data_IF_407429961558
#
_entry.id   IF_407429961558
#
_cell.length_a   1.000
_cell.length_b   1.000
_cell.length_c   1.000
_cell.angle_alpha   90.00
_cell.angle_beta   90.00
_cell.angle_gamma   90.00
#
_symmetry.space_group_name_H-M   'P 1'
#
loop_
_entity.id
_entity.type
_entity.pdbx_description
1 polymer ?
#
# COMPACT_ATOMS: atom_id res chain seq x y z
N UNK A 1 -11.99 -2.97 -26.89
CA UNK A 1 -10.83 -2.50 -25.47
C UNK A 1 -9.71 -1.86 -26.31
N UNK A 2 -8.98 -0.85 -25.13
CA UNK A 2 -8.12 -0.04 -26.18
C UNK A 2 -6.91 -1.38 -26.14
N UNK A 3 -6.09 -0.85 -27.11
CA UNK A 3 -4.92 -1.96 -27.68
C UNK A 3 -3.88 -1.75 -26.47
N UNK A 4 -3.84 -0.89 -25.42
CA UNK A 4 -2.49 -0.69 -24.89
C UNK A 4 -3.19 -1.31 -23.60
N UNK A 5 -4.34 -1.35 -23.10
CA UNK A 5 -4.79 -1.99 -21.83
C UNK A 5 -3.75 -3.35 -21.61
N UNK A 6 -4.02 -4.35 -22.55
CA UNK A 6 -3.09 -5.66 -22.25
C UNK A 6 -1.67 -5.44 -21.70
N UNK A 7 -1.05 -4.44 -22.10
CA UNK A 7 0.31 -4.23 -21.67
C UNK A 7 0.48 -3.28 -20.30
N UNK A 8 -0.79 -2.73 -19.74
CA UNK A 8 -0.41 -1.90 -18.75
C UNK A 8 -1.03 -2.94 -17.93
N UNK A 9 -2.28 -3.90 -17.87
CA UNK A 9 -2.15 -4.90 -16.59
C UNK A 9 -1.48 -6.09 -16.50
N UNK A 10 -0.80 -6.44 -17.80
CA UNK A 10 0.60 -7.53 -17.27
C UNK A 10 1.18 -7.11 -16.69
N UNK A 11 1.67 -5.84 -17.00
CA UNK A 11 3.07 -5.10 -16.27
C UNK A 11 2.42 -4.47 -14.94
N UNK A 12 1.20 -4.70 -14.05
CA UNK A 12 0.91 -3.89 -13.06
C UNK A 12 0.97 -5.62 -12.55
N UNK A 13 0.75 -6.57 -13.08
CA UNK A 13 0.59 -7.96 -12.34
C UNK A 13 2.16 -8.47 -12.12
N UNK A 14 2.80 -8.21 -13.01
CA UNK A 14 4.05 -8.47 -12.76
C UNK A 14 5.29 -7.51 -11.72
N UNK A 15 4.63 -6.04 -11.72
CA UNK A 15 5.33 -5.06 -10.66
C UNK A 15 4.73 -5.51 -9.69
N UNK A 16 3.66 -5.88 -9.07
CA UNK A 16 2.32 -6.35 -7.63
C UNK A 16 3.44 -7.68 -7.43
N UNK A 17 3.78 -8.46 -8.33
CA UNK A 17 4.43 -9.82 -7.81
C UNK A 17 6.18 -9.47 -6.80
N UNK A 18 6.54 -8.28 -7.83
CA UNK A 18 8.05 -8.16 -7.40
C UNK A 18 8.02 -7.32 -6.57
N UNK A 19 6.94 -6.40 -5.65
CA UNK A 19 7.15 -5.63 -4.58
C UNK A 19 6.89 -6.37 -3.56
N UNK A 20 5.63 -7.33 -3.80
CA UNK A 20 4.92 -7.97 -2.73
C UNK A 20 5.74 -9.16 -1.98
N UNK A 21 6.06 -9.93 -2.79
CA UNK A 21 7.51 -10.83 -3.22
C UNK A 21 8.61 -10.33 -2.20
N UNK A 22 9.40 -9.61 -2.71
CA UNK A 22 10.17 -9.09 -2.21
C UNK A 22 10.16 -8.36 -0.67
N UNK A 23 8.75 -7.68 -0.53
CA UNK A 23 8.26 -7.48 1.12
C UNK A 23 8.37 -8.21 2.11
N UNK A 24 7.92 -9.51 1.23
CA UNK A 24 7.53 -10.68 1.90
C UNK A 24 8.49 -11.30 2.71
N UNK A 25 9.58 -11.21 2.18
CA UNK A 25 10.89 -11.99 2.93
C UNK A 25 11.26 -11.01 3.16
N UNK A 26 11.76 -9.66 3.16
CA UNK A 26 12.78 -8.60 3.66
C UNK A 26 13.23 -8.82 5.18
N UNK A 27 11.73 -9.06 5.89
CA UNK A 27 11.88 -9.40 6.98
C UNK A 27 13.25 -10.15 7.64
N UNK A 28 12.47 -12.04 7.22
CA UNK A 28 13.18 -12.72 7.42
C UNK A 28 14.72 -13.15 6.58
N UNK A 29 14.71 -12.16 5.46
CA UNK A 29 16.39 -12.20 5.41
C UNK A 29 17.04 -11.48 6.04
N UNK A 30 17.19 -10.04 7.07
CA UNK A 30 17.54 -9.38 7.33
C UNK A 30 17.84 -10.05 8.68
N UNK A 31 17.35 -10.82 9.38
CA UNK A 31 17.26 -11.79 10.68
C UNK A 31 17.95 -12.77 11.03
N UNK A 32 18.24 -13.51 9.42
CA UNK A 32 18.72 -14.65 9.13
C UNK A 32 19.41 -15.13 8.10
N UNK A 33 19.59 -14.18 7.53
CA UNK A 33 20.52 -14.34 6.02
C UNK A 33 21.21 -13.36 5.20
N UNK A 34 21.34 -12.26 6.55
CA UNK A 34 22.18 -10.93 6.15
C UNK A 34 23.78 -11.67 6.56
N UNK A 35 24.35 -11.40 5.72
CA UNK A 35 26.26 -12.01 6.08
C UNK A 35 27.00 -10.65 5.19
N UNK A 36 27.95 -10.30 6.20
CA UNK A 36 29.05 -9.39 5.79
C UNK A 36 29.85 -10.13 4.47
N UNK A 37 30.62 -9.35 4.29
CA UNK A 37 31.71 -9.56 3.09
C UNK A 37 32.48 -10.67 3.07
N UNK A 38 32.79 -10.59 4.45
CA UNK A 38 33.57 -11.94 5.00
C UNK A 38 32.78 -13.14 5.51
N UNK A 39 31.89 -13.54 5.08
CA UNK A 39 30.53 -14.52 5.60
C UNK A 39 30.63 -14.44 6.99
N UNK A 40 31.06 -13.22 7.98
CA UNK A 40 29.88 -13.26 9.46
C UNK A 40 28.98 -13.31 8.97
N UNK A 41 28.48 -13.63 10.24
CA UNK A 41 26.67 -12.92 10.40
C UNK A 41 26.57 -11.77 10.49
N UNK A 42 25.95 -10.83 10.37
CA UNK A 42 25.73 -9.41 10.10
C UNK A 42 24.19 -9.50 10.50
N UNK A 43 23.49 -10.33 10.99
CA UNK A 43 22.09 -10.23 11.36
C UNK A 43 21.84 -9.22 12.08
N UNK A 44 20.25 -8.22 11.51
CA UNK A 44 19.80 -7.60 12.45
C UNK A 44 18.27 -8.10 13.87
N UNK A 45 18.51 -7.87 14.88
CA UNK A 45 17.89 -7.90 16.00
C UNK A 45 16.29 -7.68 14.94
N UNK A 46 15.20 -8.13 15.84
CA UNK A 46 13.65 -8.22 15.17
C UNK A 46 13.23 -6.58 15.63
N UNK A 47 14.13 -5.95 16.22
CA UNK A 47 13.95 -4.47 16.58
C UNK A 47 14.20 -3.37 15.55
N UNK A 48 15.36 -3.38 15.24
CA UNK A 48 16.10 -3.14 13.67
C UNK A 48 15.59 -3.56 12.59
N UNK A 49 15.22 -4.97 12.14
CA UNK A 49 14.66 -5.67 11.08
C UNK A 49 13.08 -4.45 11.19
N UNK A 50 11.92 -4.69 11.81
CA UNK A 50 11.00 -4.20 11.84
C UNK A 50 11.56 -2.51 11.54
N UNK A 51 12.34 -1.91 12.63
CA UNK A 51 12.44 -0.38 11.97
C UNK A 51 12.89 -0.31 10.52
N UNK A 52 13.59 -1.08 9.79
CA UNK A 52 14.14 -0.69 8.71
C UNK A 52 12.98 -1.20 7.53
N UNK A 53 12.11 -2.46 7.64
CA UNK A 53 10.84 -2.77 6.67
C UNK A 53 9.66 -1.81 7.06
N UNK A 54 9.72 -1.31 7.91
CA UNK A 54 8.74 0.15 8.15
C UNK A 54 9.67 1.62 7.36
N UNK A 55 10.40 1.65 7.58
CA UNK A 55 11.09 2.67 6.81
C UNK A 55 11.08 2.80 5.50
N UNK A 56 11.38 1.29 5.16
CA UNK A 56 11.22 0.72 3.49
C UNK A 56 9.22 1.38 3.05
N UNK A 57 8.79 0.78 3.73
CA UNK A 57 7.64 1.02 3.34
C UNK A 57 6.90 2.75 3.44
N UNK A 58 7.41 2.94 4.55
CA UNK A 58 7.39 4.40 4.82
C UNK A 58 7.85 5.55 3.13
N UNK A 59 9.14 4.92 3.09
CA UNK A 59 9.17 6.04 1.95
C UNK A 59 8.66 5.18 0.77
N UNK A 60 8.48 4.25 -0.05
CA UNK A 60 7.63 3.26 -1.20
C UNK A 60 5.80 4.38 -0.88
N UNK A 61 5.45 4.71 0.06
CA UNK A 61 4.23 5.82 -0.14
C UNK A 61 4.62 7.21 0.03
N UNK A 62 6.05 7.55 0.75
CA UNK A 62 6.33 9.24 0.65
C UNK A 62 6.12 9.36 -0.90
N UNK A 63 7.18 8.44 -1.77
CA UNK A 63 7.67 9.00 -3.25
C UNK A 63 5.99 9.52 -4.06
N UNK A 64 5.33 8.46 -3.88
CA UNK A 64 4.16 9.17 -4.78
C UNK A 64 3.74 10.42 -4.78
N UNK A 65 4.23 11.48 -3.90
CA UNK A 65 3.77 12.96 -4.07
C UNK A 65 5.02 13.27 -4.85
N UNK A 66 6.30 12.81 -5.25
CA UNK A 66 7.47 13.15 -6.10
C UNK A 66 6.92 12.98 -7.47
N UNK A 67 6.71 11.46 -7.38
CA UNK A 67 6.31 10.77 -8.51
C UNK A 67 5.09 11.69 -9.18
N UNK A 68 3.87 11.94 -8.86
CA UNK A 68 3.01 13.01 -9.03
C UNK A 68 3.43 13.61 -10.06
N UNK A 69 3.70 15.04 -8.88
CA UNK A 69 5.13 16.32 -9.61
C UNK A 69 5.52 16.19 -10.32
N UNK A 70 6.36 14.96 -10.63
CA UNK A 70 7.54 14.61 -12.14
C UNK A 70 6.39 14.29 -13.12
N UNK A 71 5.17 13.64 -13.06
CA UNK A 71 4.45 13.57 -14.38
C UNK A 71 3.94 14.38 -14.63
N UNK A 72 3.11 15.39 -13.21
CA UNK A 72 2.39 16.47 -13.92
C UNK A 72 2.73 17.25 -14.42
N UNK A 73 4.06 17.74 -13.93
CA UNK A 73 4.28 19.18 -14.08
C UNK A 73 5.60 19.19 -15.08
N UNK A 74 6.32 18.25 -15.47
CA UNK A 74 7.65 17.75 -16.11
C UNK A 74 7.17 16.73 -17.59
N UNK A 75 7.41 15.47 -17.23
CA UNK A 75 7.55 14.67 -18.23
C UNK A 75 6.43 13.72 -18.54
N UNK A 76 5.13 14.25 -17.89
CA UNK A 76 4.46 13.40 -18.24
C UNK A 76 4.45 11.60 -18.27
N UNK A 77 2.91 11.17 -18.25
CA UNK A 77 2.65 9.78 -16.95
C UNK A 77 3.39 9.15 -17.58
N UNK A 78 3.76 8.72 -18.84
CA UNK A 78 4.52 7.98 -19.86
C UNK A 78 6.10 7.63 -19.36
N UNK A 79 6.58 9.15 -19.44
CA UNK A 79 7.70 9.30 -19.51
C UNK A 79 8.43 8.56 -18.00
N UNK A 80 7.41 9.42 -16.91
CA UNK A 80 7.95 9.45 -15.91
C UNK A 80 7.61 7.63 -14.82
N UNK A 81 6.62 7.21 -15.32
CA UNK A 81 6.67 5.48 -15.62
C UNK A 81 7.77 5.00 -16.00
N UNK A 82 8.11 4.95 -17.31
CA UNK A 82 9.53 4.52 -17.68
C UNK A 82 10.77 4.51 -16.80
N UNK A 83 11.03 5.93 -16.36
CA UNK A 83 12.21 6.02 -16.15
C UNK A 83 11.78 5.60 -15.05
N UNK A 84 11.21 5.89 -13.90
CA UNK A 84 11.20 5.06 -12.39
C UNK A 84 11.10 3.66 -12.18
N UNK A 85 10.91 2.99 -13.36
CA UNK A 85 10.56 1.68 -13.62
C UNK A 85 11.81 1.28 -13.87
N UNK A 86 13.04 1.87 -14.58
CA UNK A 86 14.49 1.65 -15.10
C UNK A 86 14.83 1.69 -13.55
N UNK A 87 14.55 2.91 -12.51
CA UNK A 87 15.45 2.81 -11.43
C UNK A 87 14.77 1.46 -10.23
N UNK A 88 13.79 1.39 -10.37
CA UNK A 88 12.92 0.27 -9.88
C UNK A 88 13.77 -0.96 -10.37
N UNK A 89 14.17 -1.43 -11.30
CA UNK A 89 15.21 -2.46 -11.55
C UNK A 89 16.21 -2.48 -11.20
N UNK A 90 17.19 -1.50 -11.72
CA UNK A 90 18.33 -0.97 -10.68
C UNK A 90 17.99 -1.44 -9.47
N UNK A 91 17.26 -0.89 -8.81
CA UNK A 91 16.89 -1.47 -7.19
C UNK A 91 16.81 -2.88 -6.76
N UNK A 92 15.93 -3.25 -7.91
CA UNK A 92 16.34 -5.29 -7.28
C UNK A 92 17.39 -6.20 -8.00
N UNK A 93 18.16 -4.97 -8.90
CA UNK A 93 19.22 -5.51 -9.63
C UNK A 93 20.54 -5.55 -8.37
N UNK A 94 20.74 -4.29 -7.21
CA UNK A 94 21.00 -4.32 -6.57
C UNK A 94 21.11 -4.81 -4.88
N UNK A 95 19.69 -5.99 -5.09
CA UNK A 95 19.16 -6.65 -4.02
C UNK A 95 19.11 -8.16 -4.53
N UNK A 96 19.58 -8.75 -5.92
CA UNK A 96 20.37 -9.55 -6.64
C UNK A 96 21.36 -10.18 -6.53
N UNK A 97 22.29 -8.93 -6.40
CA UNK A 97 23.68 -8.87 -6.65
C UNK A 97 24.54 -9.09 -5.13
N UNK A 98 24.20 -8.34 -4.22
CA UNK A 98 24.06 -8.80 -2.78
C UNK A 98 24.59 -10.40 -1.96
N UNK A 99 24.52 -10.96 -2.61
CA UNK A 99 24.87 -12.40 -1.83
C UNK A 99 25.93 -12.79 -3.30
N UNK A 100 26.52 -12.37 -4.26
CA UNK A 100 27.25 -12.60 -5.35
C UNK A 100 28.54 -12.96 -5.01
N UNK A 101 29.21 -13.74 -5.16
CA UNK A 101 30.94 -14.01 -4.85
C UNK A 101 31.61 -12.95 -5.15
N UNK A 102 32.65 -13.06 -4.69
CA UNK A 102 33.76 -11.69 -5.25
C UNK A 102 34.59 -12.03 -6.80
N UNK A 103 34.68 -13.15 -6.54
CA UNK A 103 35.55 -13.57 -8.09
C UNK A 103 34.42 -13.63 -9.03
N UNK A 104 33.27 -13.17 -9.23
CA UNK A 104 32.62 -12.55 -10.13
C UNK A 104 31.92 -11.47 -10.13
N UNK A 105 32.07 -10.47 -9.23
CA UNK A 105 32.00 -8.72 -9.56
C UNK A 105 33.14 -8.34 -9.78
N UNK A 106 34.36 -8.70 -9.14
CA UNK A 106 36.04 -8.03 -8.98
C UNK A 106 35.86 -6.81 -8.07
N UNK A 107 34.90 -6.68 -7.10
CA UNK A 107 34.94 -5.72 -6.50
C UNK A 107 33.97 -6.20 -4.84
N UNK A 108 34.67 -6.15 -3.67
CA UNK A 108 34.14 -6.43 -2.77
C UNK A 108 32.96 -5.48 -2.23
N UNK A 109 32.12 -5.57 -1.59
CA UNK A 109 31.03 -4.54 -1.69
C UNK A 109 30.34 -5.37 -0.10
N UNK A 110 30.14 -4.87 0.99
CA UNK A 110 29.11 -5.19 1.86
C UNK A 110 27.77 -5.35 1.78
N UNK A 111 27.25 -6.58 1.41
CA UNK A 111 25.72 -6.90 0.98
C UNK A 111 24.70 -5.90 1.49
N UNK A 112 24.99 -5.32 3.36
CA UNK A 112 24.65 -4.36 4.33
C UNK A 112 23.84 -3.24 2.80
N UNK A 113 25.00 -2.75 2.41
CA UNK A 113 24.87 -1.68 1.70
C UNK A 113 24.34 -1.39 0.54
N UNK A 114 24.54 -2.71 -0.76
CA UNK A 114 23.92 -3.43 -1.15
C UNK A 114 22.17 -3.48 -1.00
N UNK A 115 21.69 -3.96 0.26
CA UNK A 115 20.70 -4.15 0.73
C UNK A 115 20.09 -2.47 0.72
N UNK A 116 20.43 -2.06 1.49
CA UNK A 116 20.24 -0.28 1.80
C UNK A 116 19.71 0.54 0.11
N UNK A 117 20.94 0.38 -0.59
CA UNK A 117 20.97 1.31 -1.65
C UNK A 117 19.74 0.37 -2.58
N UNK A 118 19.46 -0.78 -2.32
CA UNK A 118 18.22 -1.55 -3.31
C UNK A 118 17.18 -1.30 -2.98
N UNK A 119 16.97 -0.91 -1.64
CA UNK A 119 15.67 -0.81 -0.70
C UNK A 119 14.95 0.74 -1.37
N UNK A 120 16.25 1.46 -0.84
CA UNK A 120 15.79 2.97 -1.07
C UNK A 120 15.74 2.81 -3.41
N UNK A 121 16.73 2.48 -3.84
CA UNK A 121 16.04 2.35 -5.44
C UNK A 121 14.54 2.16 -5.10
N UNK A 122 14.69 1.05 -4.69
CA UNK A 122 12.95 0.54 -5.11
C UNK A 122 11.93 1.48 -4.66
N UNK A 123 12.07 1.78 -3.48
CA UNK A 123 10.92 2.77 -2.95
C UNK A 123 11.10 3.88 -3.78
N UNK A 124 12.20 4.77 -4.43
CA UNK A 124 11.90 5.70 -5.30
C UNK A 124 10.99 5.39 -6.36
N UNK A 125 11.04 4.16 -7.20
CA UNK A 125 11.02 3.70 -8.24
C UNK A 125 9.52 3.05 -8.41
N UNK A 126 9.14 2.12 -7.03
CA UNK A 126 7.76 1.60 -7.16
C UNK A 126 6.80 2.66 -6.54
N UNK A 127 7.50 4.00 -5.71
CA UNK A 127 6.16 4.60 -5.01
C UNK A 127 6.17 5.80 -6.24
N UNK A 128 7.06 6.32 -6.96
CA UNK A 128 6.83 7.44 -7.51
C UNK A 128 6.05 7.23 -9.04
N UNK A 129 6.02 5.56 -9.07
CA UNK A 129 4.71 5.01 -10.40
C UNK A 129 3.19 4.92 -10.08
N UNK A 130 3.38 4.74 -8.70
CA UNK A 130 2.28 3.98 -7.88
C UNK A 130 0.76 5.54 -8.36
N UNK A 131 1.28 6.34 -8.28
CA UNK A 131 -0.27 7.82 -9.05
C UNK A 131 -0.19 7.87 -10.29
N UNK A 132 1.34 7.24 -11.09
CA UNK A 132 0.91 7.74 -12.74
C UNK A 132 0.23 6.48 -13.56
N UNK A 133 0.75 5.57 -12.71
CA UNK A 133 0.25 3.70 -13.80
C UNK A 133 -1.67 4.01 -13.43
N UNK A 134 -1.92 4.31 -12.19
CA UNK A 134 -3.12 4.33 -12.17
C UNK A 134 -4.20 5.38 -13.42
N UNK A 135 -3.48 6.68 -12.67
CA UNK A 135 -3.87 7.43 -13.89
C UNK A 135 -4.07 6.94 -15.38
N UNK A 136 -2.89 6.67 -15.79
CA UNK A 136 -2.65 6.34 -17.16
C UNK A 136 -3.47 5.31 -17.94
N UNK A 137 -3.87 4.39 -17.02
CA UNK A 137 -4.99 3.63 -17.31
C UNK A 137 -6.30 4.25 -18.13
N UNK A 138 -6.69 4.87 -16.45
CA UNK A 138 -7.85 5.64 -17.20
C UNK A 138 -8.07 6.50 -18.35
N UNK A 139 -6.76 6.81 -18.90
CA UNK A 139 -6.10 7.95 -19.87
C UNK A 139 -6.39 7.62 -21.22
N UNK A 140 -6.58 5.86 -21.35
CA UNK A 140 -6.84 5.35 -22.56
C UNK A 140 -8.04 4.86 -22.92
N UNK A 141 -9.26 5.38 -22.25
CA UNK A 141 -10.88 5.44 -22.14
C UNK A 141 -10.89 7.06 -22.71
N UNK A 142 -11.86 7.50 -23.70
CA UNK A 142 -12.95 8.55 -23.78
C UNK A 142 -14.38 8.04 -24.19
N UNK A 143 -15.17 9.01 -24.40
CA UNK A 143 -15.92 8.51 -24.73
C UNK A 143 -16.78 7.29 -25.54
N UNK A 144 -16.51 7.33 -26.35
CA UNK A 144 -16.73 5.53 -27.49
C UNK A 144 -16.25 4.66 -26.58
N UNK A 145 -15.41 4.27 -25.57
CA UNK A 145 -14.87 2.97 -25.05
C UNK A 145 -15.38 3.08 -22.99
N UNK A 146 -16.03 4.63 -22.64
CA UNK A 146 -16.29 4.71 -21.26
C UNK A 146 -16.34 3.72 -20.68
N UNK A 147 -17.77 2.85 -21.45
CA UNK A 147 -18.51 1.18 -20.80
C UNK A 147 -17.82 0.30 -20.63
N UNK A 148 -16.73 0.01 -20.85
CA UNK A 148 -15.02 -0.84 -20.71
C UNK A 148 -14.34 -0.45 -19.21
N UNK A 149 -14.42 0.77 -18.76
CA UNK A 149 -13.68 0.85 -17.92
C UNK A 149 -14.04 0.13 -16.65
N UNK A 150 -15.27 0.06 -16.10
CA UNK A 150 -15.16 -0.14 -15.44
C UNK A 150 -14.63 -2.06 -14.78
N UNK A 151 -15.14 -2.47 -16.18
CA UNK A 151 -14.71 -3.97 -16.37
C UNK A 151 -12.87 -4.01 -16.42
N UNK A 152 -12.64 -3.23 -16.89
CA UNK A 152 -10.65 -3.13 -16.87
C UNK A 152 -10.42 -2.45 -15.64
N UNK A 153 -11.19 -1.86 -14.73
CA UNK A 153 -10.71 -1.59 -13.40
C UNK A 153 -10.50 -3.00 -12.68
N UNK A 154 -12.17 -3.63 -13.12
CA UNK A 154 -12.06 -4.87 -12.33
C UNK A 154 -10.78 -6.13 -12.29
N UNK A 155 -10.29 -5.81 -13.65
CA UNK A 155 -9.27 -6.51 -14.32
C UNK A 155 -7.98 -6.85 -13.33
N UNK A 156 -7.47 -5.03 -13.63
CA UNK A 156 -6.77 -4.83 -13.13
C UNK A 156 -5.94 -4.76 -11.19
N UNK A 157 -7.35 -4.82 -10.91
CA UNK A 157 -7.67 -5.34 -9.28
C UNK A 157 -7.42 -6.51 -9.10
N UNK A 158 -8.01 -7.39 -10.00
CA UNK A 158 -7.56 -9.15 -9.68
C UNK A 158 -6.29 -8.95 -9.89
N UNK A 159 -5.77 -8.64 -11.10
CA UNK A 159 -4.32 -8.78 -10.98
C UNK A 159 -3.37 -8.18 -9.98
N UNK A 160 -3.73 -7.20 -8.92
CA UNK A 160 -2.59 -6.79 -8.25
C UNK A 160 -3.28 -7.93 -6.91
N UNK A 161 -3.90 -8.43 -6.97
CA UNK A 161 -4.27 -9.43 -5.72
C UNK A 161 -3.72 -10.30 -6.06
N UNK A 162 -3.90 -11.47 -7.17
CA UNK A 162 -3.23 -12.33 -7.96
C UNK A 162 -1.62 -12.09 -7.58
N UNK A 163 -1.00 -11.31 -7.56
CA UNK A 163 0.48 -11.00 -8.28
C UNK A 163 0.60 -11.01 -6.70
N UNK A 164 -0.06 -10.04 -5.71
CA UNK A 164 0.35 -10.11 -4.57
C UNK A 164 0.73 -11.67 -3.75
N UNK A 165 -0.66 -12.64 -4.09
CA UNK A 165 -0.86 -13.80 -2.96
C UNK A 165 -0.04 -14.48 -4.24
N UNK A 166 0.52 -14.48 -5.28
CA UNK A 166 1.54 -15.43 -5.63
C UNK A 166 3.03 -15.26 -5.23
N UNK A 167 3.10 -13.94 -5.11
CA UNK A 167 4.36 -13.79 -4.42
C UNK A 167 4.96 -14.31 -3.41
N UNK A 168 3.89 -13.73 -2.50
CA UNK A 168 3.89 -14.43 -0.86
C UNK A 168 3.89 -15.62 -0.38
N UNK A 169 3.17 -16.31 -1.78
CA UNK A 169 3.27 -18.10 -1.61
C UNK A 169 4.57 -18.40 -2.65
N UNK A 170 5.38 -17.57 -3.21
CA UNK A 170 6.12 -18.37 -4.23
C UNK A 170 8.15 -18.06 -3.91
N UNK A 171 7.83 -16.53 -3.22
CA UNK A 171 9.23 -15.75 -2.91
C UNK A 171 9.92 -16.60 -2.03
N UNK A 172 8.85 -16.53 -0.27
CA UNK A 172 9.58 -17.33 0.39
C UNK A 172 9.98 -18.59 0.33
N UNK A 173 9.26 -19.90 -0.64
CA UNK A 173 9.81 -20.89 -1.22
C UNK A 173 11.03 -21.12 -1.50
N UNK A 174 11.53 -19.45 -2.51
CA UNK A 174 12.49 -19.87 -3.03
C UNK A 174 13.62 -18.95 -2.24
N UNK A 175 13.29 -18.14 -1.45
CA UNK A 175 14.22 -17.70 -0.25
C UNK A 175 14.91 -19.48 0.61
N UNK A 176 13.70 -20.05 0.88
CA UNK A 176 14.15 -21.31 1.55
C UNK A 176 15.18 -22.29 0.94
N UNK A 177 14.78 -22.33 -0.65
CA UNK A 177 15.39 -23.42 -1.55
C UNK A 177 16.58 -23.15 -2.59
N UNK A 178 16.56 -22.10 -2.86
CA UNK A 178 17.31 -21.18 -3.20
C UNK A 178 18.51 -19.99 -3.05
N UNK A 179 18.19 -19.27 -1.86
CA UNK A 179 18.68 -18.58 -1.48
C UNK A 179 18.30 -17.03 -1.60
N UNK A 180 19.20 -15.93 -1.04
CA UNK A 180 18.50 -14.95 -1.34
C UNK A 180 18.73 -14.28 -3.01
N UNK A 181 20.08 -14.63 -4.12
CA UNK A 181 20.38 -14.44 -4.72
C UNK A 181 18.63 -14.67 -5.90
N UNK A 182 18.30 -15.91 -5.52
CA UNK A 182 16.62 -16.21 -6.36
C UNK A 182 15.73 -15.63 -5.95
N UNK A 183 15.48 -15.58 -4.96
CA UNK A 183 14.51 -14.91 -4.18
C UNK A 183 14.46 -13.49 -3.96
N UNK A 184 15.79 -12.74 -4.52
CA UNK A 184 15.57 -11.21 -4.86
C UNK A 184 15.56 -10.84 -6.36
N UNK A 185 16.35 -12.06 -6.50
CA UNK A 185 16.37 -12.13 -8.42
C UNK A 185 14.98 -12.10 -9.03
N UNK A 186 14.50 -13.38 -9.25
CA UNK A 186 12.93 -13.29 -9.94
C UNK A 186 12.11 -12.38 -9.41
N UNK A 187 11.99 -11.95 -8.46
CA UNK A 187 11.39 -10.31 -8.76
C UNK A 187 11.48 -9.38 -9.43
N UNK A 188 12.93 -9.29 -9.49
CA UNK A 188 13.42 -8.33 -10.37
C UNK A 188 13.51 -8.18 -11.62
N UNK A 189 13.77 -10.05 -12.21
CA UNK A 189 13.23 -10.09 -13.68
C UNK A 189 12.06 -10.37 -14.19
N UNK A 190 10.88 -10.00 -13.31
CA UNK A 190 9.48 -9.70 -13.31
C UNK A 190 9.39 -8.41 -13.21
N UNK A 191 10.18 -7.73 -12.77
CA UNK A 191 9.91 -5.84 -12.33
C UNK A 191 10.53 -5.70 -13.83
N UNK A 192 11.71 -6.08 -14.21
CA UNK A 192 12.49 -5.73 -15.70
C UNK A 192 11.66 -6.27 -17.07
N UNK A 193 10.89 -7.39 -16.96
CA UNK A 193 10.37 -7.75 -17.81
C UNK A 193 8.83 -7.14 -18.02
N UNK A 194 8.50 -6.75 -16.62
CA UNK A 194 7.13 -5.22 -16.34
C UNK A 194 7.09 -4.25 -17.47
N UNK A 195 8.40 -3.92 -17.01
CA UNK A 195 9.40 -2.71 -17.85
C UNK A 195 9.12 -2.56 -19.28
N UNK A 196 9.57 -3.53 -19.87
CA UNK A 196 9.84 -3.83 -21.54
C UNK A 196 8.75 -4.16 -21.87
N UNK A 197 7.51 -5.04 -21.12
CA UNK A 197 5.93 -4.93 -21.71
C UNK A 197 5.42 -3.72 -22.29
N UNK A 198 5.67 -2.78 -21.03
CA UNK A 198 5.18 -1.50 -20.90
C UNK A 198 5.60 -0.89 -22.20
N UNK A 199 6.91 -0.54 -22.09
CA UNK A 199 7.92 -0.07 -23.39
C UNK A 199 7.55 -1.16 -24.93
N UNK A 200 6.88 -1.83 -24.96
CA UNK A 200 6.54 -2.34 -25.64
C UNK A 200 4.78 -1.86 -26.49
N UNK A 201 4.02 -1.32 -25.76
CA UNK A 201 2.96 -0.65 -25.68
C UNK A 201 3.19 0.62 -26.20
N UNK A 202 4.13 1.47 -25.88
CA UNK A 202 4.50 2.87 -26.25
C UNK A 202 4.07 3.34 -27.87
N UNK A 203 3.87 2.75 -28.93
CA UNK A 203 3.04 2.95 -29.86
C UNK A 203 1.34 3.03 -30.00
N UNK A 204 1.20 2.26 -29.01
CA UNK A 204 -0.58 1.62 -28.38
C UNK A 204 -1.04 2.32 -27.32
N UNK A 205 -0.28 3.39 -26.74
CA UNK A 205 -1.02 4.56 -25.59
C UNK A 205 -1.23 5.51 -25.90
N UNK A 206 -2.55 6.20 -25.25
CA UNK A 206 -2.65 7.68 -25.18
C UNK A 206 -1.78 8.00 -24.43
N UNK A 207 -1.15 9.19 -25.10
CA UNK A 207 -0.23 9.70 -24.13
C UNK A 207 -0.86 11.78 -24.07
N UNK A 208 -1.23 11.41 -22.76
CA UNK A 208 -1.79 13.39 -22.41
C UNK A 208 -0.38 14.02 -21.98
N UNK A 209 -0.05 15.33 -22.42
CA UNK A 209 0.60 15.99 -22.05
C UNK A 209 0.50 16.30 -20.66
N UNK A 210 1.82 16.96 -20.37
CA UNK A 210 1.82 17.51 -18.75
C UNK A 210 1.20 18.70 -18.24
N UNK A 211 0.58 19.25 -17.48
CA UNK A 211 -0.20 20.14 -17.28
C UNK A 211 0.42 21.47 -16.63
N UNK A 212 1.81 21.48 -16.52
CA UNK A 212 2.31 22.15 -15.92
C UNK A 212 2.50 23.16 -14.60
N UNK A 213 2.66 24.17 -14.45
CA UNK A 213 2.45 25.09 -13.62
C UNK A 213 1.14 25.76 -13.29
N UNK A 214 0.15 25.32 -13.96
CA UNK A 214 -1.13 25.29 -13.58
C UNK A 214 -1.70 24.60 -12.05
N UNK A 215 -1.28 23.51 -12.65
CA UNK A 215 -1.72 22.64 -11.36
C UNK A 215 -1.54 22.73 -9.84
N UNK A 216 0.13 23.45 -9.93
CA UNK A 216 0.39 23.97 -8.51
C UNK A 216 -0.01 25.16 -8.04
N UNK A 217 -0.70 26.07 -9.23
CA UNK A 217 -1.76 27.48 -8.52
C UNK A 217 -3.02 27.15 -8.23
N UNK A 218 -3.41 25.84 -8.54
CA UNK A 218 -4.90 25.47 -8.69
C UNK A 218 -5.11 24.72 -7.35
N UNK A 219 -3.61 24.03 -7.01
CA UNK A 219 -3.90 23.37 -5.57
C UNK A 219 -3.54 24.13 -4.40
N UNK A 220 -2.96 25.56 -4.92
CA UNK A 220 -2.43 25.99 -3.07
C UNK A 220 -3.62 27.20 -2.95
N UNK A 221 -4.41 27.23 -3.98
CA UNK A 221 -5.58 28.15 -3.69
C UNK A 221 -6.85 27.77 -2.30
N UNK A 222 -7.01 29.23 -2.06
CA UNK A 222 -7.82 28.93 -0.77
C UNK A 222 -9.13 27.53 -0.43
N UNK A 223 -9.44 27.62 -1.70
CA UNK A 223 -10.71 26.38 -1.98
C UNK A 223 -9.36 24.79 -2.08
N UNK A 224 -8.69 24.66 -2.26
CA UNK A 224 -7.99 23.76 -2.23
C UNK A 224 -7.36 23.47 -0.63
N UNK A 225 -6.51 24.38 -0.43
CA UNK A 225 -6.22 24.85 1.04
C UNK A 225 -6.83 24.32 2.28
N UNK A 226 -8.67 24.67 2.12
CA UNK A 226 -9.69 24.14 3.14
C UNK A 226 -9.87 22.91 3.01
N UNK A 227 -9.47 22.41 1.80
CA UNK A 227 -9.73 20.92 1.63
C UNK A 227 -9.09 20.05 1.94
N UNK A 228 -7.99 20.01 1.96
CA UNK A 228 -6.94 19.56 2.54
C UNK A 228 -6.86 19.77 4.32
N UNK A 229 -6.59 20.60 4.86
CA UNK A 229 -6.89 21.06 6.13
C UNK A 229 -8.09 20.42 6.83
N UNK A 230 -8.95 20.13 6.14
CA UNK A 230 -9.90 18.89 6.75
C UNK A 230 -10.14 17.59 6.80
N UNK A 231 -9.25 17.23 5.42
CA UNK A 231 -8.75 15.34 5.53
C UNK A 231 -7.70 15.60 6.57
N UNK A 232 -7.57 16.18 6.90
CA UNK A 232 -5.64 15.90 7.53
C UNK A 232 -6.47 15.72 8.55
N UNK A 233 -6.87 15.68 9.41
CA UNK A 233 -7.30 15.36 10.92
C UNK A 233 -7.92 13.84 10.74
N UNK A 234 -8.39 13.56 9.37
CA UNK A 234 -8.93 11.66 9.55
C UNK A 234 -7.51 11.49 9.01
N UNK A 235 -6.68 11.31 7.99
CA UNK A 235 -5.41 10.66 7.73
C UNK A 235 -4.59 10.47 8.43
N UNK A 236 -4.62 11.54 10.29
CA UNK A 236 -3.05 11.81 10.81
C UNK A 236 -4.11 10.21 11.48
N UNK A 237 -5.66 9.97 11.61
CA UNK A 237 -6.09 8.92 12.31
C UNK A 237 -6.00 7.42 11.75
N UNK A 238 -5.62 8.03 10.57
CA UNK A 238 -5.42 6.39 9.43
C UNK A 238 -4.64 6.48 9.77
N UNK A 239 -3.44 6.80 9.91
CA UNK A 239 -1.46 6.87 10.11
C UNK A 239 -1.79 6.04 10.93
N UNK A 240 -2.31 5.70 12.06
CA UNK A 240 -2.38 4.83 13.17
C UNK A 240 -2.76 3.89 12.84
N UNK A 241 -3.72 3.39 11.69
CA UNK A 241 -4.13 1.96 11.50
C UNK A 241 -2.90 1.41 10.37
N UNK A 242 -2.11 2.23 9.67
CA UNK A 242 -1.25 1.52 8.94
C UNK A 242 -0.58 1.67 9.60
N UNK A 243 0.38 1.77 10.93
CA UNK A 243 0.80 1.46 11.87
C UNK A 243 0.77 0.23 12.68
N UNK A 244 -0.43 -0.41 12.42
CA UNK A 244 -0.50 -1.84 12.81
C UNK A 244 -0.33 -2.60 11.44
N UNK A 245 -1.51 -2.44 10.62
CA UNK A 245 -1.40 -2.97 9.35
C UNK A 245 -0.11 -3.44 9.02
N UNK A 246 0.88 -2.67 8.72
CA UNK A 246 2.25 -3.40 7.90
C UNK A 246 3.15 -3.65 8.92
N UNK A 247 2.42 -3.77 10.13
CA UNK A 247 3.75 -5.28 10.74
C UNK A 247 2.85 -6.50 10.44
N UNK A 248 2.17 -6.49 9.74
CA UNK A 248 2.06 -8.16 9.19
C UNK A 248 3.15 -8.60 8.14
N UNK A 249 4.01 -7.81 7.73
CA UNK A 249 5.07 -8.36 7.32
C UNK A 249 6.47 -8.38 8.04
N UNK A 250 6.25 -7.76 9.10
CA UNK A 250 7.48 -7.92 10.43
C UNK A 250 7.88 -8.73 11.46
N UNK A 251 6.84 -8.12 12.77
CA UNK A 251 6.23 -8.74 14.05
C UNK A 251 5.38 -9.51 13.68
N UNK A 252 4.46 -9.64 13.08
CA UNK A 252 3.49 -11.30 13.04
C UNK A 252 4.23 -12.23 12.14
N UNK A 253 5.43 -11.91 11.16
CA UNK A 253 5.99 -12.87 10.84
C UNK A 253 6.83 -13.24 12.54
N UNK A 254 7.61 -12.55 12.69
CA UNK A 254 8.19 -13.02 13.87
C UNK A 254 7.40 -13.99 14.92
N UNK A 255 6.10 -13.45 14.83
CA UNK A 255 5.19 -13.86 16.45
C UNK A 255 4.95 -15.36 15.84
N UNK A 256 5.03 -15.37 14.20
CA UNK A 256 4.85 -16.88 13.32
C UNK A 256 6.08 -17.97 14.18
N UNK A 257 7.32 -17.20 13.89
CA UNK A 257 8.15 -18.26 13.67
C UNK A 257 8.25 -19.11 15.37
N UNK A 258 7.51 -18.35 16.22
CA UNK A 258 7.18 -19.24 17.94
C UNK A 258 5.82 -19.71 17.37
N UNK A 259 5.31 -20.01 16.55
CA UNK A 259 4.19 -20.64 16.68
C UNK A 259 3.89 -21.66 15.85
N UNK A 260 3.04 -22.78 16.26
CA UNK A 260 2.90 -24.50 15.79
C UNK A 260 2.28 -24.00 14.10
N UNK A 261 3.48 -23.91 12.68
CA UNK A 261 2.70 -23.86 12.07
C UNK A 261 2.20 -24.99 10.95
N UNK A 262 2.44 -26.33 11.31
CA UNK A 262 1.76 -27.03 10.82
C UNK A 262 0.22 -27.15 10.37
N UNK A 263 -0.27 -26.85 8.75
CA UNK A 263 -1.58 -26.93 8.84
C UNK A 263 -1.94 -28.38 7.70
N UNK A 264 -2.62 -28.96 8.61
CA UNK A 264 -2.86 -30.41 7.93
C UNK A 264 -1.92 -31.00 7.27
N UNK A 265 -0.72 -31.31 8.34
CA UNK A 265 0.35 -31.93 7.53
C UNK A 265 2.06 -31.21 6.92
N UNK A 266 1.37 -29.97 6.39
CA UNK A 266 1.99 -28.91 5.61
C UNK A 266 2.81 -27.71 6.46
N UNK A 267 3.92 -27.59 6.82
CA UNK A 267 4.68 -26.84 7.83
C UNK A 267 4.09 -25.52 6.70
N UNK A 268 3.61 -24.50 6.97
CA UNK A 268 4.02 -23.15 6.26
C UNK A 268 4.87 -22.16 6.94
N UNK A 269 5.57 -21.63 5.96
CA UNK A 269 6.47 -20.12 6.32
C UNK A 269 6.44 -19.58 6.92
N UNK A 270 7.09 -18.79 8.05
CA UNK A 270 6.51 -17.65 8.55
C UNK A 270 6.42 -16.72 7.76
N UNK A 271 6.67 -16.07 6.73
CA UNK A 271 7.03 -15.40 6.00
C UNK A 271 5.94 -15.56 5.29
N UNK A 272 4.98 -16.68 4.96
CA UNK A 272 3.51 -16.83 4.22
C UNK A 272 2.35 -16.48 4.59
N UNK A 273 2.32 -16.28 6.06
CA UNK A 273 1.11 -15.67 6.96
C UNK A 273 0.45 -14.56 6.11
N UNK A 274 1.17 -13.76 5.45
CA UNK A 274 0.94 -12.62 4.74
C UNK A 274 0.07 -13.09 3.53
N UNK A 275 -0.10 -14.07 2.69
CA UNK A 275 -0.85 -14.54 1.66
C UNK A 275 -2.26 -14.62 2.28
N UNK A 276 -2.70 -14.56 3.25
CA UNK A 276 -3.85 -14.65 3.60
C UNK A 276 -4.67 -13.56 3.18
N UNK A 277 -3.79 -12.28 3.26
CA UNK A 277 -4.62 -10.95 3.31
C UNK A 277 -5.04 -10.66 1.64
N UNK A 278 -4.42 -10.56 0.55
CA UNK A 278 -4.81 -10.76 -0.76
C UNK A 278 -5.96 -11.10 -1.07
N UNK A 279 -5.72 -12.74 -0.86
CA UNK A 279 -7.08 -13.94 -1.00
C UNK A 279 -8.48 -13.15 -0.16
N UNK A 280 -8.71 -13.13 1.22
CA UNK A 280 -9.32 -12.42 1.98
C UNK A 280 -9.70 -11.44 1.57
N UNK A 281 -8.73 -10.47 0.51
CA UNK A 281 -9.82 -8.96 0.04
C UNK A 281 -10.40 -9.45 -0.93
N UNK A 282 -10.28 -10.32 -2.22
CA UNK A 282 -10.81 -11.28 -2.96
C UNK A 282 -12.40 -11.63 -2.49
N UNK A 283 -12.52 -12.02 -1.65
CA UNK A 283 -13.85 -12.49 -0.35
C UNK A 283 -14.80 -11.46 0.25
N UNK A 284 -13.51 -10.72 0.70
CA UNK A 284 -14.15 -9.93 1.71
C UNK A 284 -14.96 -8.27 1.07
N UNK A 285 -14.38 -8.27 0.21
CA UNK A 285 -14.98 -6.77 -0.72
C UNK A 285 -16.02 -6.59 -1.13
N UNK A 286 -16.77 -8.14 -1.72
CA UNK A 286 -18.00 -8.09 -2.10
C UNK A 286 -18.95 -8.54 -0.88
N UNK A 287 -18.04 -9.53 -0.01
CA UNK A 287 -19.24 -9.66 1.07
C UNK A 287 -19.56 -8.30 2.38
N UNK A 288 -18.60 -6.99 2.08
CA UNK A 288 -18.97 -6.49 2.95
C UNK A 288 -20.05 -5.28 2.10
N UNK A 289 -19.68 -5.56 0.84
CA UNK A 289 -20.98 -4.48 -0.19
C UNK A 289 -22.03 -5.14 -0.24
N UNK A 290 -22.10 -6.20 -0.33
CA UNK A 290 -23.82 -7.20 -0.60
C UNK A 290 -24.49 -7.36 0.70
N UNK A 291 -23.67 -7.85 1.48
CA UNK A 291 -23.84 -8.70 2.92
C UNK A 291 -23.89 -7.41 4.18
N UNK A 292 -22.39 -7.36 4.81
CA UNK A 292 -22.20 -7.15 5.82
C UNK A 292 -22.68 -5.41 5.79
N UNK A 293 -22.25 -4.31 4.63
CA UNK A 293 -22.61 -3.03 4.79
C UNK A 293 -24.48 -3.12 4.69
N UNK A 294 -25.07 -3.73 3.52
CA UNK A 294 -26.57 -3.38 3.28
C UNK A 294 -27.37 -4.12 5.37
N UNK A 295 -26.90 -4.92 5.84
CA UNK A 295 -27.35 -5.67 6.97
C UNK A 295 -26.90 -4.84 8.15
N UNK A 296 -25.58 -3.76 8.52
CA UNK A 296 -25.47 -2.93 9.41
C UNK A 296 -26.16 -1.88 9.19
N UNK A 297 -26.82 -1.50 7.91
CA UNK A 297 -27.01 -0.37 7.53
C UNK A 297 -28.92 -0.35 7.90
N UNK A 298 -29.19 -1.60 8.05
CA UNK A 298 -30.49 -1.76 8.02
C UNK A 298 -30.81 -1.51 9.79
N UNK A 299 -29.83 -1.31 10.55
CA UNK A 299 -29.75 -0.97 12.00
C UNK A 299 -29.58 0.48 12.34
N UNK A 300 -28.49 0.94 11.72
CA UNK A 300 -28.28 2.33 11.53
C UNK A 300 -27.95 2.98 10.17
N UNK A 301 -27.46 4.25 9.48
CA UNK A 301 -27.27 5.07 8.66
C UNK A 301 -25.61 5.17 8.47
N UNK A 302 -25.33 3.82 7.71
CA UNK A 302 -23.95 3.69 7.88
C UNK A 302 -23.04 4.85 6.46
N UNK A 303 -22.86 5.77 7.34
CA UNK A 303 -21.88 6.90 6.95
C UNK A 303 -20.67 6.13 6.85
N UNK A 304 -19.69 7.04 5.61
CA UNK A 304 -18.48 6.67 5.35
C UNK A 304 -17.29 6.88 6.54
N UNK A 305 -17.91 7.99 7.11
CA UNK A 305 -17.23 8.18 8.66
C UNK A 305 -17.29 7.27 9.77
N UNK A 306 -18.59 6.65 9.64
CA UNK A 306 -18.99 5.24 10.47
C UNK A 306 -18.11 4.16 10.49
N UNK A 307 -18.06 4.13 8.98
CA UNK A 307 -17.07 2.56 8.46
C UNK A 307 -15.85 2.84 8.76
N UNK A 308 -15.32 3.61 8.28
CA UNK A 308 -13.66 4.08 8.84
C UNK A 308 -13.48 3.83 10.85
N UNK A 309 -14.84 4.48 11.66
CA UNK A 309 -14.90 4.50 12.76
C UNK A 309 -14.92 3.24 13.11
N UNK A 310 -15.82 2.32 12.55
CA UNK A 310 -15.94 0.77 13.11
C UNK A 310 -14.68 0.36 12.65
N UNK A 311 -14.14 0.29 11.47
CA UNK A 311 -12.89 -0.09 11.20
C UNK A 311 -11.64 -0.22 12.24
N UNK A 312 -11.60 1.19 13.19
CA UNK A 312 -10.34 1.54 13.58
C UNK A 312 -10.89 0.80 15.25
N UNK A 313 -12.09 0.59 14.99
CA UNK A 313 -12.16 -0.34 16.70
C UNK A 313 -11.69 -2.42 16.02
N UNK A 314 -12.32 -2.32 14.82
CA UNK A 314 -11.91 -3.75 14.41
C UNK A 314 -10.10 -3.88 14.53
N UNK A 315 -9.86 -3.13 13.85
CA UNK A 315 -8.07 -3.41 14.03
C UNK A 315 -7.45 -3.18 15.66
N UNK A 316 -8.38 -2.67 16.95
CA UNK A 316 -7.84 -2.66 18.18
C UNK A 316 -8.00 -4.23 18.49
N UNK A 317 -9.41 -5.05 18.11
CA UNK A 317 -9.75 -6.29 18.07
C UNK A 317 -8.82 -6.98 17.56
N UNK A 318 -8.10 -6.80 16.09
CA UNK A 318 -7.08 -7.55 15.55
C UNK A 318 -6.25 -7.61 16.15
N UNK A 319 -5.39 -6.26 16.71
CA UNK A 319 -4.25 -6.14 17.78
C UNK A 319 -4.38 -7.05 19.23
N UNK A 320 -5.89 -7.25 19.74
CA UNK A 320 -5.52 -8.25 20.97
C UNK A 320 -5.37 -9.27 20.57
N UNK A 321 -6.02 -9.76 19.34
CA UNK A 321 -5.28 -10.91 19.56
C UNK A 321 -4.02 -11.66 18.89
N UNK A 322 -3.30 -10.42 18.86
CA UNK A 322 -2.23 -10.51 18.40
C UNK A 322 -1.42 -10.79 19.82
N UNK A 323 -2.01 -9.84 20.71
CA UNK A 323 -1.46 -9.43 21.88
C UNK A 323 -1.63 -10.91 22.73
N UNK A 324 -2.83 -11.45 23.01
CA UNK A 324 -3.17 -12.34 23.27
C UNK A 324 -2.43 -13.58 23.05
N UNK A 325 -2.08 -14.01 21.69
CA UNK A 325 -1.06 -15.24 21.43
C UNK A 325 0.12 -14.86 21.80
N UNK A 326 0.44 -13.19 21.99
CA UNK A 326 2.29 -13.53 22.51
C UNK A 326 2.18 -13.66 23.62
N UNK A 327 0.95 -13.35 24.50
CA UNK A 327 1.42 -13.82 26.07
C UNK A 327 1.35 -15.18 26.08
N UNK A 328 0.53 -16.00 25.29
CA UNK A 328 1.09 -17.62 25.40
C UNK A 328 2.33 -18.12 25.09
N UNK A 329 2.93 -17.30 24.17
CA UNK A 329 4.13 -17.88 23.49
C UNK A 329 4.98 -17.40 24.62
N UNK A 330 5.05 -16.10 25.31
CA UNK A 330 5.62 -15.64 26.44
C UNK A 330 5.55 -16.51 27.61
N UNK A 331 4.45 -17.08 27.98
CA UNK A 331 3.99 -17.87 29.22
C UNK A 331 4.57 -19.53 28.49
N UNK A 332 5.27 -19.74 27.55
CA UNK A 332 6.14 -21.00 26.77
C UNK A 332 5.04 -21.62 26.26
N UNK A 333 3.74 -21.49 25.83
CA UNK A 333 3.30 -22.21 24.66
C UNK A 333 3.42 -22.08 23.39
N UNK A 334 3.11 -23.09 22.59
CA UNK A 334 3.25 -22.72 21.37
C UNK A 334 1.89 -22.79 20.48
N UNK A 335 1.06 -21.79 20.02
CA UNK A 335 -0.32 -21.40 19.88
C UNK A 335 0.03 -21.71 18.50
N UNK A 336 -1.23 -22.51 17.73
CA UNK A 336 -1.41 -23.08 16.42
C UNK A 336 -1.78 -21.73 15.71
N UNK A 337 -1.44 -21.81 14.36
CA UNK A 337 -1.09 -20.86 13.13
C UNK A 337 -2.58 -20.08 12.77
N UNK A 338 -3.67 -20.59 13.22
CA UNK A 338 -4.81 -20.34 12.84
C UNK A 338 -5.52 -19.34 13.85
N UNK A 339 -4.96 -19.26 14.77
CA UNK A 339 -4.80 -17.75 15.54
C UNK A 339 -4.90 -16.56 15.03
N UNK A 340 -3.36 -16.81 14.15
CA UNK A 340 -3.37 -15.72 13.67
C UNK A 340 -3.75 -15.34 12.32
N UNK A 341 -4.31 -16.42 11.69
CA UNK A 341 -5.62 -16.15 10.85
C UNK A 341 -6.84 -15.44 11.14
N UNK A 342 -7.11 -16.06 12.46
CA UNK A 342 -8.22 -14.55 12.86
C UNK A 342 -8.09 -13.38 13.27
N UNK A 343 -6.51 -12.93 13.38
CA UNK A 343 -6.01 -11.52 13.63
C UNK A 343 -6.06 -11.09 12.08
N UNK A 344 -5.50 -12.18 11.11
CA UNK A 344 -5.12 -11.42 9.91
C UNK A 344 -6.69 -11.35 9.17
N UNK A 345 -8.12 -12.49 9.58
CA UNK A 345 -9.37 -11.70 9.29
C UNK A 345 -9.84 -10.57 9.72
N UNK A 346 -9.53 -10.45 10.74
CA UNK A 346 -10.11 -8.91 11.33
C UNK A 346 -9.48 -8.09 10.76
N UNK A 347 -8.07 -7.65 11.05
CA UNK A 347 -7.09 -6.17 10.09
C UNK A 347 -7.62 -6.47 9.06
N UNK A 348 -7.51 -7.28 7.80
CA UNK A 348 -8.38 -7.05 6.71
C UNK A 348 -9.89 -6.69 6.76
N UNK A 349 -10.69 -7.12 7.62
CA UNK A 349 -11.92 -6.25 7.60
C UNK A 349 -12.00 -4.98 8.14
N UNK A 350 -10.88 -4.82 8.75
CA UNK A 350 -10.96 -3.19 9.45
C UNK A 350 -9.93 -2.86 8.22
N UNK A 351 -9.02 -3.39 6.97
CA UNK A 351 -8.80 -2.49 6.10
C UNK A 351 -9.71 -1.87 4.68
N UNK A 352 -11.30 -3.05 4.48
CA UNK A 352 -11.71 -3.06 4.00
C UNK A 352 -13.17 -1.75 4.00
N UNK A 353 -13.30 -1.66 5.17
CA UNK A 353 -13.66 -0.57 6.46
C UNK A 353 -13.06 0.99 6.41
N UNK A 354 -11.39 0.89 6.36
CA UNK A 354 -11.04 2.02 6.56
C UNK A 354 -10.33 2.55 4.89
N UNK A 355 -9.54 1.81 3.82
CA UNK A 355 -8.73 1.85 3.19
C UNK A 355 -9.52 2.17 2.07
N UNK A 356 -10.89 1.51 1.34
CA UNK A 356 -11.44 1.76 0.57
C UNK A 356 -12.62 2.88 0.97
N UNK A 357 -12.65 2.84 2.42
CA UNK A 357 -14.11 3.86 2.09
C UNK A 357 -13.16 5.46 2.47
N UNK A 358 -11.63 5.45 3.19
CA UNK A 358 -11.32 6.93 2.59
C UNK A 358 -10.55 6.97 1.52
N UNK A 359 -10.11 6.48 0.83
CA UNK A 359 -9.86 6.37 -0.67
C UNK A 359 -11.20 7.16 -1.76
N UNK A 360 -12.17 6.46 -1.41
CA UNK A 360 -13.49 7.01 -1.69
C UNK A 360 -13.67 8.27 -1.49
N UNK A 361 -13.86 8.65 0.08
CA UNK A 361 -14.41 9.72 0.68
C UNK A 361 -13.14 10.72 0.34
N UNK A 362 -12.11 10.73 0.39
CA UNK A 362 -10.87 11.58 -0.47
C UNK A 362 -11.39 12.17 -1.59
N UNK A 363 -11.79 11.45 -2.80
CA UNK A 363 -12.11 11.74 -3.77
C UNK A 363 -13.38 12.85 -3.97
N UNK A 364 -14.26 11.99 -3.18
CA UNK A 364 -15.58 13.10 -3.19
C UNK A 364 -15.64 13.97 -2.28
N UNK A 365 -14.83 14.18 -1.48
CA UNK A 365 -14.61 15.29 -0.97
C UNK A 365 -13.38 16.62 -1.49
N UNK A 366 -12.71 15.95 -3.00
CA UNK A 366 -11.80 16.85 -3.22
C UNK A 366 -12.37 17.95 -4.54
N UNK A 367 -11.77 18.72 -4.74
CA UNK A 367 -11.92 19.41 -5.72
C UNK A 367 -11.63 18.94 -6.87
N UNK A 368 -12.70 19.24 -8.07
CA UNK A 368 -12.30 18.32 -9.59
C UNK A 368 -10.81 18.24 -10.02
N UNK A 369 -10.05 19.67 -9.41
CA UNK A 369 -8.91 19.83 -10.21
C UNK A 369 -7.49 18.88 -9.58
N UNK A 370 -8.00 18.27 -7.77
CA UNK A 370 -6.96 18.06 -7.44
C UNK A 370 -7.15 16.72 -6.34
N UNK A 371 -8.07 16.18 -7.22
CA UNK A 371 -8.44 14.37 -6.57
C UNK A 371 -7.05 13.38 -6.77
N UNK A 372 -6.05 13.72 -7.75
CA UNK A 372 -5.11 13.03 -7.86
C UNK A 372 -3.99 13.38 -6.71
N UNK A 373 -3.92 14.98 -6.24
CA UNK A 373 -3.29 15.33 -5.02
C UNK A 373 -3.50 14.57 -3.83
N UNK A 374 -4.48 15.07 -3.52
CA UNK A 374 -5.60 14.46 -2.42
C UNK A 374 -5.17 13.13 -2.38
N UNK A 375 -5.14 12.18 -3.19
CA UNK A 375 -5.06 10.67 -3.24
C UNK A 375 -3.44 10.15 -3.00
N UNK A 376 -2.61 11.22 -3.15
CA UNK A 376 -1.09 11.22 -2.52
C UNK A 376 -1.17 11.72 -1.38
N UNK A 377 -1.83 12.49 -1.23
CA UNK A 377 -2.16 12.70 0.33
C UNK A 377 -2.18 11.95 1.46
N UNK A 378 -3.61 11.26 1.23
CA UNK A 378 -4.30 9.69 1.82
C UNK A 378 -3.05 8.47 1.49
N UNK A 379 -2.07 8.39 0.44
CA UNK A 379 -1.13 7.81 0.90
C UNK A 379 0.24 8.20 1.50
N UNK A 380 0.47 9.54 2.12
CA UNK A 380 1.70 9.83 2.74
C UNK A 380 0.94 9.28 4.40
N UNK A 381 -0.72 8.89 4.47
CA UNK A 381 -1.24 8.38 5.87
C UNK A 381 -0.33 7.30 5.99
N UNK A 382 -0.47 6.49 4.94
CA UNK A 382 0.92 5.02 5.36
C UNK A 382 2.23 5.42 5.25
N UNK A 383 2.57 6.24 4.86
CA UNK A 383 3.88 6.85 5.44
C UNK A 383 4.40 7.55 6.95
N UNK A 384 3.14 7.73 7.19
CA UNK A 384 3.28 8.33 8.46
C UNK A 384 3.13 7.58 9.50
N UNK A 385 1.99 6.21 9.37
CA UNK A 385 2.18 5.14 9.84
C UNK A 385 3.14 4.05 10.30
N UNK A 386 4.23 4.05 9.21
CA UNK A 386 5.22 2.95 9.16
C UNK A 386 6.36 4.18 9.98
N UNK A 387 6.52 4.78 9.36
CA UNK A 387 7.10 6.17 10.30
C UNK A 387 6.92 6.49 11.89
N UNK A 388 5.66 5.89 12.61
CA UNK A 388 5.41 5.65 13.63
C UNK A 388 6.14 4.66 14.05
N UNK A 389 5.61 3.58 13.36
CA UNK A 389 6.29 2.12 13.37
C UNK A 389 7.70 2.07 13.65
N UNK A 390 8.80 3.10 12.59
CA UNK A 390 9.87 3.29 13.03
C UNK A 390 10.39 3.76 14.04
N UNK A 391 9.95 4.90 14.57
CA UNK A 391 10.27 5.67 15.34
C UNK A 391 9.93 5.03 17.10
N UNK A 392 9.01 4.29 16.71
CA UNK A 392 8.43 3.44 18.47
C UNK A 392 9.76 2.08 18.69
N UNK A 393 9.84 1.59 17.26
CA UNK A 393 10.61 0.48 17.27
C UNK A 393 12.64 1.82 17.54
N UNK A 394 12.94 2.45 17.21
CA UNK A 394 14.15 3.51 17.39
C UNK A 394 14.06 3.66 18.76
N UNK A 395 13.09 4.56 19.54
CA UNK A 395 12.92 5.04 20.66
C UNK A 395 13.21 3.92 21.90
N UNK A 396 12.35 2.75 21.50
CA UNK A 396 11.99 1.95 22.66
C UNK A 396 13.32 0.62 22.36
N UNK A 397 14.71 1.60 21.85
CA UNK A 397 15.74 0.69 22.03
C UNK A 397 17.05 1.41 23.42
N UNK A 398 17.61 0.22 24.07
CA UNK A 398 18.47 0.39 24.87
C UNK A 398 19.79 0.78 24.40
N UNK A 399 20.84 0.90 25.38
CA UNK A 399 22.54 1.56 25.01
C UNK A 399 22.97 0.58 23.93
N UNK A 400 22.39 -0.72 24.41
CA UNK A 400 22.80 -2.16 24.17
C UNK A 400 22.18 -2.59 22.20
N UNK A 401 21.58 -1.80 22.08
CA UNK A 401 20.54 -1.87 20.89
C UNK A 401 19.38 -3.22 20.71
N UNK A 402 18.98 -3.32 22.47
CA UNK A 402 17.57 -4.20 22.61
C UNK A 402 16.70 -3.41 22.68
N UNK A 403 15.39 -3.84 22.57
CA UNK A 403 14.42 -3.04 22.66
C UNK A 403 13.94 -3.36 23.98
N UNK A 404 13.37 -1.82 24.10
CA UNK A 404 12.61 -2.15 25.88
C UNK A 404 11.03 -2.59 25.88
N UNK A 405 10.87 -2.54 24.58
CA UNK A 405 8.94 -3.21 24.34
C UNK A 405 9.32 -4.04 23.70
N UNK A 406 9.19 -5.35 24.57
CA UNK A 406 8.99 -6.43 23.91
C UNK A 406 7.97 -7.56 24.39
N UNK A 407 7.89 -8.71 23.63
CA UNK A 407 6.62 -9.50 23.87
C UNK A 407 5.59 -8.99 23.86
N UNK A 408 4.34 -9.39 24.56
CA UNK A 408 3.05 -8.98 24.68
C UNK A 408 3.06 -7.42 24.67
N UNK A 409 3.64 -6.79 25.68
CA UNK A 409 3.57 -5.17 25.99
C UNK A 409 3.72 -4.72 24.94
N UNK A 410 5.02 -4.86 23.51
CA UNK A 410 4.98 -4.53 22.01
C UNK A 410 3.43 -4.13 21.70
N UNK A 411 2.58 -5.38 21.66
CA UNK A 411 1.44 -5.65 20.93
C UNK A 411 0.28 -5.11 21.75
N UNK A 412 0.57 -4.57 23.00
CA UNK A 412 -0.29 -3.92 24.29
C UNK A 412 -0.21 -2.34 23.74
N UNK A 413 1.37 -2.15 23.66
CA UNK A 413 1.31 -0.62 22.93
C UNK A 413 0.60 0.10 22.02
N UNK A 414 0.85 -0.85 20.61
CA UNK A 414 0.21 -0.77 19.71
C UNK A 414 -1.43 -0.79 19.77
N UNK A 415 -1.95 -1.86 20.69
CA UNK A 415 -3.59 -1.91 20.63
C UNK A 415 -4.02 -0.69 21.19
N UNK A 416 -3.32 -0.09 22.39
CA UNK A 416 -3.54 0.41 23.05
C UNK A 416 -3.59 2.24 22.08
N UNK A 417 -2.67 2.39 21.23
CA UNK A 417 -2.42 3.20 20.63
C UNK A 417 -3.55 3.64 19.46
N UNK A 418 -4.19 2.33 19.02
CA UNK A 418 -5.29 2.30 18.01
C UNK A 418 -6.55 2.46 18.65
N UNK A 419 -6.60 1.73 19.89
CA UNK A 419 -7.82 2.24 20.91
C UNK A 419 -8.48 3.52 21.26
N UNK A 420 -7.62 4.26 21.91
CA UNK A 420 -7.40 5.60 21.88
C UNK A 420 -7.11 6.37 20.38
N UNK A 421 -6.76 5.99 19.50
CA UNK A 421 -6.93 6.89 18.24
C UNK A 421 -8.41 6.70 17.29
N UNK A 422 -9.21 4.69 17.92
CA UNK A 422 -10.58 4.86 17.72
C UNK A 422 -11.98 6.24 18.37
N UNK A 423 -11.41 6.23 19.73
CA UNK A 423 -12.39 6.69 20.20
C UNK A 423 -11.89 8.45 19.95
N UNK A 424 -10.85 8.73 20.16
CA UNK A 424 -10.23 10.14 19.28
C UNK A 424 -11.61 10.24 18.22
N UNK A 425 -10.76 9.43 17.12
CA UNK A 425 -11.30 9.38 15.89
C UNK A 425 -13.24 9.92 16.11
N UNK A 426 -14.13 9.17 16.76
CA UNK A 426 -15.29 9.05 17.21
C UNK A 426 -15.59 10.88 17.22
N UNK A 427 -14.99 12.24 18.04
CA UNK A 427 -15.11 12.87 18.26
C UNK A 427 -14.38 13.71 16.90
N UNK A 428 -14.06 12.97 15.89
CA UNK A 428 -13.42 14.31 14.66
C UNK A 428 -14.58 13.83 13.86
N UNK A 429 -15.32 12.54 13.88
CA UNK A 429 -16.22 12.19 12.94
C UNK A 429 -17.31 13.01 12.59
N UNK A 430 -17.88 13.40 14.15
CA UNK A 430 -19.27 14.28 14.83
C UNK A 430 -18.44 15.07 14.46
N UNK A 431 -17.74 15.67 14.44
CA UNK A 431 -17.09 17.59 14.12
C UNK A 431 -17.19 17.39 12.86
N UNK A 432 -17.09 16.48 11.85
CA UNK A 432 -16.84 16.57 10.91
C UNK A 432 -17.84 17.05 9.76
N UNK A 433 -17.87 18.17 9.11
CA UNK A 433 -19.08 19.08 8.05
C UNK A 433 -18.38 19.00 6.54
N UNK A 434 -18.69 18.01 5.69
CA UNK A 434 -18.12 17.72 4.47
C UNK A 434 -18.42 18.87 3.25
N UNK A 435 -17.71 19.04 2.52
CA UNK A 435 -18.76 19.62 1.21
C UNK A 435 -18.46 18.36 0.42
N UNK A 436 -20.04 17.76 -0.71
CA UNK A 436 -19.66 16.92 -1.25
C UNK A 436 -19.83 17.50 -2.43
N UNK A 437 -18.04 17.23 -3.47
CA UNK A 437 -18.04 18.06 -4.64
C UNK A 437 -17.98 16.98 -5.54
N UNK A 438 -19.95 17.23 -6.05
CA UNK A 438 -20.41 15.72 -6.55
C UNK A 438 -19.66 16.42 -8.67
N UNK A 439 -19.50 15.49 -9.01
CA UNK A 439 -18.96 15.93 -10.94
C UNK A 439 -20.74 15.59 -11.62
N UNK A 440 -20.71 17.04 -12.60
CA UNK A 440 -21.73 16.95 -13.43
C UNK A 440 -21.41 16.00 -14.16
N UNK A 441 -22.49 15.34 -14.42
CA UNK A 441 -23.34 14.17 -15.78
C UNK A 441 -22.64 14.96 -17.08
N UNK A 442 -21.96 14.53 -17.77
CA UNK A 442 -21.78 14.90 -18.83
C UNK A 442 -23.14 14.93 -19.75
N UNK A 443 -22.67 16.48 -20.38
CA UNK A 443 -24.24 17.03 -21.02
C UNK A 443 -24.68 15.71 -21.67
N UNK A 444 -26.20 15.07 -21.71
CA UNK A 444 -27.01 13.73 -22.59
C UNK A 444 -26.31 14.38 -24.50
N UNK A 445 -26.46 13.91 -25.12
CA UNK A 445 -25.89 14.11 -26.28
C UNK A 445 -26.73 14.46 -27.12
N UNK A 446 -28.29 14.51 -26.60
CA UNK A 446 -29.37 15.36 -27.63
C UNK A 446 -30.33 16.28 -26.66
N UNK A 447 -29.61 16.82 -25.74
CA UNK A 447 -30.44 17.86 -25.21
C UNK A 447 -30.16 19.23 -26.38
N UNK A 448 -31.15 19.61 -27.34
CA UNK A 448 -30.92 20.80 -28.25
C UNK A 448 -30.44 21.94 -27.36
N UNK A 449 -29.87 22.93 -27.81
CA UNK A 449 -29.32 24.23 -26.90
C UNK A 449 -30.60 24.81 -26.11
N UNK A 450 -30.62 24.97 -25.29
CA UNK A 450 -31.37 25.97 -24.70
C UNK A 450 -31.90 27.24 -25.51
N UNK A 451 -33.02 27.57 -25.42
CA UNK A 451 -33.79 28.47 -26.13
C UNK A 451 -33.14 30.14 -25.38
N UNK A 452 -32.63 30.99 -25.97
CA UNK A 452 -32.69 32.17 -25.39
C UNK A 452 -33.94 32.66 -24.30
N UNK A 453 -34.96 32.33 -24.74
CA UNK A 453 -36.04 32.24 -23.70
C UNK A 453 -36.03 31.72 -22.07
N UNK A 454 -35.44 30.62 -22.23
CA UNK A 454 -35.23 29.23 -20.96
C UNK A 454 -34.13 30.31 -20.13
N UNK A 455 -33.09 30.82 -20.94
CA UNK A 455 -31.93 31.52 -19.72
C UNK A 455 -32.02 32.84 -18.87
N UNK A 456 -33.33 33.41 -19.53
CA UNK A 456 -33.98 34.81 -18.64
C UNK A 456 -34.78 34.17 -17.31
N UNK A 457 -35.31 32.91 -17.24
CA UNK A 457 -35.80 32.34 -15.88
C UNK A 457 -35.06 32.01 -14.62
N UNK A 458 -33.52 32.08 -14.70
CA UNK A 458 -32.67 31.62 -14.01
C UNK A 458 -32.11 32.38 -12.87
N UNK A 459 -32.49 33.67 -12.76
CA UNK A 459 -32.10 34.63 -12.14
C UNK A 459 -32.43 35.82 -11.20
N UNK A 460 -33.20 34.93 -10.35
CA UNK A 460 -34.12 35.40 -9.23
C UNK A 460 -33.08 36.52 -8.43
N UNK A 461 -32.66 38.46 -8.69
CA UNK A 461 -32.55 38.69 -7.89
C UNK A 461 -33.32 38.86 -6.66
N UNK A 462 -33.11 38.44 -5.37
CA UNK A 462 -32.88 39.45 -3.86
C UNK A 462 -32.13 38.18 -3.30
#
# INVERSE_FOLDING_TARGET
>A
MPSGIPFIVGNEAAERFSFYGMKSILFVFMTGHLFSSTGAADFLNESQATEWQALFVASAYFFPVLGALASDIFLGKYRTILLLSTVYCVGHLSLALMDMPESLLGVTFEPRTFLIAGLFLIAVGSGGIKPCVSAHVGDQFGQSNQHLLSKVFGWFYVSINLGAAASQFATPLLLKHYGPGWAFGVPGLLMGLATFVFWLGRHRFVHIPAGGREFLRETFDPTGRRAILRLLPIYLFVAVFWSLFDQGGSKWVAQATSMDRNLGGIEILPSQVGLVNPVLILVFVPLFNYVIYPTINRIFTLTPLRKVSIGLFVAAIAYTVSSTIQEWIDAGQTPHISWQFVAYMLITAAEVMISITCLEFSYTQSPRKMKSFVMALYLLSVSAGNLLTALVNRYTRDADGNSTLQGADYYWFFTGAMAVAAVLFVGVAMSYRGRTYLQEEAPARNTPPLSDSDRAADNPTN
#
